data_IF_862643761362
#
_entry.id   IF_862643761362
#
_cell.length_a   1.000
_cell.length_b   1.000
_cell.length_c   1.000
_cell.angle_alpha   90.00
_cell.angle_beta   90.00
_cell.angle_gamma   90.00
#
_symmetry.space_group_name_H-M   'P 1'
#
loop_
_entity.id
_entity.type
_entity.pdbx_description
1 polymer ?
#
# COMPACT_ATOMS: atom_id res chain seq x y z
N UNK A 1 -16.21 9.11 6.16
CA UNK A 1 -15.96 7.99 5.90
C UNK A 1 -14.63 8.30 4.60
N UNK A 2 -13.72 8.67 4.81
CA UNK A 2 -12.66 8.75 3.55
C UNK A 2 -12.32 7.49 2.91
N UNK A 3 -12.75 6.73 1.90
CA UNK A 3 -12.69 5.37 1.24
C UNK A 3 -10.60 5.82 0.92
N UNK A 4 -9.79 4.91 1.50
CA UNK A 4 -8.77 4.77 1.16
C UNK A 4 -8.39 3.84 0.04
N UNK A 5 -8.89 4.31 -1.21
CA UNK A 5 -8.77 3.35 -2.33
C UNK A 5 -7.61 2.63 -2.91
N UNK A 6 -7.60 1.28 -2.40
CA UNK A 6 -6.55 0.23 -2.97
C UNK A 6 -5.66 0.73 -4.48
N UNK A 7 -4.43 0.69 -4.18
CA UNK A 7 -3.72 1.01 -6.03
C UNK A 7 -2.84 -0.38 -5.55
N UNK A 8 -2.63 -0.47 -7.20
CA UNK A 8 -1.03 -1.09 -7.62
C UNK A 8 0.15 -0.28 -7.30
N UNK A 9 1.24 -1.13 -7.02
CA UNK A 9 2.47 -0.33 -7.09
C UNK A 9 3.64 -1.47 -7.31
N UNK A 10 4.77 -0.94 -7.74
CA UNK A 10 5.69 -2.17 -7.73
C UNK A 10 6.90 -1.46 -8.07
N UNK A 11 8.04 -1.62 -7.13
CA UNK A 11 9.58 -1.28 -7.44
C UNK A 11 10.15 -1.55 -8.91
N UNK A 12 9.77 -0.89 -10.28
CA UNK A 12 10.18 -1.14 -11.19
C UNK A 12 9.42 -2.36 -11.86
N UNK A 13 10.77 -3.13 -12.19
CA UNK A 13 10.46 -4.57 -12.74
C UNK A 13 9.91 -5.40 -12.04
N UNK A 14 9.01 -5.59 -11.42
CA UNK A 14 9.19 -6.72 -10.33
C UNK A 14 7.74 -7.05 -9.95
N UNK A 15 6.99 -7.61 -9.49
CA UNK A 15 5.78 -8.07 -8.79
C UNK A 15 5.16 -7.00 -8.98
N UNK A 16 3.91 -6.60 -8.90
CA UNK A 16 2.69 -5.75 -8.68
C UNK A 16 1.78 -6.38 -7.45
N UNK A 17 2.04 -5.13 -6.28
CA UNK A 17 1.21 -5.69 -5.12
C UNK A 17 0.31 -4.43 -4.95
N UNK A 18 -0.62 -4.87 -4.10
CA UNK A 18 -1.88 -3.73 -3.52
C UNK A 18 -0.94 -3.02 -2.06
N UNK A 19 -1.85 -1.79 -2.20
CA UNK A 19 -1.53 -0.87 -1.25
C UNK A 19 -2.38 0.23 -1.18
N UNK A 20 -2.38 0.55 0.19
CA UNK A 20 -3.22 1.81 0.67
C UNK A 20 -2.38 3.17 0.76
N UNK A 21 -2.81 4.09 0.57
CA UNK A 21 -1.82 5.53 0.51
C UNK A 21 -2.91 6.17 2.24
N UNK A 22 -1.41 6.01 2.80
CA UNK A 22 -2.15 7.19 3.80
C UNK A 22 -2.03 8.40 4.25
N UNK A 23 -0.86 8.85 3.95
CA UNK A 23 -0.51 9.80 3.69
C UNK A 23 -0.02 10.61 2.62
N UNK A 24 0.02 11.15 1.41
CA UNK A 24 -0.17 11.40 -0.24
C UNK A 24 1.10 12.15 -0.51
N UNK A 25 1.54 13.31 1.18
CA UNK A 25 2.36 14.23 0.90
C UNK A 25 3.93 13.96 0.92
N UNK A 26 4.88 13.84 0.37
CA UNK A 26 6.11 13.72 0.06
C UNK A 26 7.06 14.14 1.12
N UNK A 27 6.82 13.59 2.38
CA UNK A 27 7.76 13.64 3.34
C UNK A 27 8.50 12.60 4.34
N UNK A 28 7.69 11.77 3.80
CA UNK A 28 8.22 10.06 4.70
C UNK A 28 9.65 9.75 3.70
N UNK A 29 10.57 8.75 4.58
CA UNK A 29 11.82 8.64 4.24
C UNK A 29 12.05 6.95 4.78
N UNK A 30 12.70 6.22 3.84
CA UNK A 30 12.83 4.57 4.27
C UNK A 30 13.63 4.87 5.56
N UNK A 31 13.30 4.05 6.75
CA UNK A 31 14.12 3.88 7.81
C UNK A 31 15.47 3.26 7.33
N UNK A 32 16.69 3.97 8.23
CA UNK A 32 18.01 3.20 8.07
C UNK A 32 18.42 2.20 8.22
N UNK A 33 17.82 1.04 8.91
CA UNK A 33 17.68 -0.08 9.42
C UNK A 33 16.09 -0.44 9.95
N UNK A 34 15.80 -1.78 10.00
CA UNK A 34 14.70 -2.68 9.97
C UNK A 34 13.87 -1.23 11.09
N UNK A 35 12.81 -0.94 10.69
CA UNK A 35 11.96 0.13 11.06
C UNK A 35 11.13 0.65 10.81
N UNK A 36 10.55 1.85 10.63
CA UNK A 36 9.62 3.01 10.75
C UNK A 36 9.76 3.73 9.62
N UNK A 37 8.86 3.92 8.54
CA UNK A 37 9.11 5.39 7.71
C UNK A 37 8.81 6.56 8.66
N UNK A 38 9.72 7.36 8.57
CA UNK A 38 10.33 8.60 9.12
C UNK A 38 9.81 9.65 8.54
N UNK A 39 9.40 11.16 9.48
CA UNK A 39 9.13 12.06 9.09
C UNK A 39 10.50 12.96 8.70
N UNK A 40 10.45 13.42 7.53
CA UNK A 40 11.79 14.31 7.32
C UNK A 40 10.97 15.84 6.77
N UNK A 41 10.98 16.81 7.70
CA UNK A 41 10.72 18.29 6.72
C UNK A 41 11.02 18.87 5.77
N UNK A 42 12.26 18.46 5.15
CA UNK A 42 12.82 19.75 4.34
C UNK A 42 13.32 18.15 3.25
N UNK A 43 13.29 16.94 3.16
CA UNK A 43 13.75 15.92 1.77
C UNK A 43 12.84 14.59 1.99
N UNK A 44 11.60 15.02 2.32
CA UNK A 44 11.15 13.23 2.09
C UNK A 44 10.57 13.13 0.41
N UNK A 45 10.88 11.67 0.20
CA UNK A 45 11.05 11.22 -0.87
C UNK A 45 9.49 10.61 -1.15
N UNK A 46 8.96 10.19 0.01
CA UNK A 46 7.61 9.25 -0.04
C UNK A 46 6.52 9.24 0.53
N UNK A 47 5.43 8.73 0.09
CA UNK A 47 4.30 8.66 0.92
C UNK A 47 4.52 7.84 1.59
N UNK A 48 3.46 7.76 3.01
CA UNK A 48 3.44 6.69 4.03
C UNK A 48 2.52 6.08 2.87
N UNK A 49 2.32 4.66 3.16
CA UNK A 49 1.47 3.64 2.71
C UNK A 49 1.42 2.23 3.43
N UNK A 50 0.29 1.65 3.55
CA UNK A 50 0.17 0.03 4.06
C UNK A 50 0.41 -0.54 2.62
N UNK A 51 1.05 -2.11 2.68
CA UNK A 51 1.82 -2.95 1.82
C UNK A 51 1.13 -4.13 1.93
N UNK A 52 0.62 -4.69 1.30
CA UNK A 52 0.24 -6.12 1.29
C UNK A 52 1.74 -7.23 1.28
N UNK A 53 1.69 -8.03 1.79
CA UNK A 53 2.90 -8.45 1.88
C UNK A 53 3.20 -10.01 2.39
N UNK A 54 1.85 -10.33 2.22
CA UNK A 54 1.24 -11.76 2.73
C UNK A 54 1.29 -12.72 1.45
N UNK A 55 1.07 -13.94 1.83
CA UNK A 55 1.28 -14.97 0.66
C UNK A 55 0.79 -14.77 -1.05
N UNK A 56 1.03 -14.76 -1.91
CA UNK A 56 -0.03 -14.41 -3.48
C UNK A 56 -1.26 -15.49 -3.40
N UNK A 57 -1.36 -15.96 -2.47
CA UNK A 57 -2.92 -16.71 -3.02
C UNK A 57 -3.45 -16.41 -1.80
N UNK A 58 -3.70 -15.31 -1.29
CA UNK A 58 -4.53 -14.27 -0.39
C UNK A 58 -4.54 -13.03 -1.11
N UNK A 59 -3.62 -13.20 -1.81
CA UNK A 59 -4.05 -11.38 -2.52
C UNK A 59 -5.27 -11.03 -2.87
N UNK A 60 -6.68 -12.00 -2.77
CA UNK A 60 -8.03 -11.76 -3.56
C UNK A 60 -8.52 -10.96 -1.88
N UNK A 61 -7.77 -11.27 -0.72
CA UNK A 61 -8.34 -10.55 0.76
C UNK A 61 -7.32 -9.37 1.01
N UNK A 62 -6.30 -8.92 0.56
CA UNK A 62 -5.98 -7.73 0.42
C UNK A 62 -6.41 -6.48 0.43
N UNK A 63 -7.24 -6.55 -0.60
CA UNK A 63 -7.70 -5.20 -0.75
C UNK A 63 -8.81 -4.97 0.62
N UNK A 64 -9.28 -5.87 1.06
CA UNK A 64 -10.37 -5.83 2.00
C UNK A 64 -9.68 -5.15 3.32
N UNK A 65 -8.69 -6.01 3.69
CA UNK A 65 -7.62 -5.72 4.65
C UNK A 65 -7.26 -4.43 4.14
N UNK A 66 -6.72 -4.05 3.46
CA UNK A 66 -6.09 -2.90 3.60
C UNK A 66 -6.79 -1.37 3.36
N UNK A 67 -8.08 -1.26 3.14
CA UNK A 67 -9.38 -0.62 3.61
C UNK A 67 -9.66 -0.59 4.70
N UNK A 68 -9.73 -1.86 5.35
CA UNK A 68 -10.28 -1.82 6.92
C UNK A 68 -9.06 -1.19 7.80
N UNK A 69 -7.85 -2.03 7.46
CA UNK A 69 -6.46 -1.11 8.07
C UNK A 69 -6.20 1.02 8.25
N UNK A 70 -6.79 0.63 6.61
CA UNK A 70 -6.02 2.24 6.53
C UNK A 70 -7.42 3.44 7.03
N UNK A 71 -8.64 2.74 7.28
CA UNK A 71 -9.69 3.56 7.62
C UNK A 71 -9.02 3.80 9.25
N UNK A 72 -8.53 2.78 9.68
CA UNK A 72 -7.71 3.14 11.23
C UNK A 72 -6.78 3.95 11.66
N UNK A 73 -6.55 3.88 10.33
CA UNK A 73 -5.19 5.15 10.45
C UNK A 73 -5.38 6.16 11.29
N UNK A 74 -3.81 6.85 11.91
CA UNK A 74 -3.86 7.75 12.86
C UNK A 74 -3.95 9.08 12.09
N UNK A 75 -4.41 10.21 12.01
CA UNK A 75 -4.41 11.02 11.11
C UNK A 75 -3.21 11.45 11.07
N UNK A 76 -3.01 12.61 9.83
CA UNK A 76 -1.49 12.31 9.14
C UNK A 76 -1.79 14.25 9.76
N UNK A 77 -0.37 14.28 9.70
CA UNK A 77 1.13 13.35 10.02
C UNK A 77 0.97 12.75 11.53
N UNK A 78 0.67 11.44 11.24
CA UNK A 78 1.22 10.50 12.53
C UNK A 78 2.32 10.90 13.24
N UNK A 79 2.80 10.94 14.59
CA UNK A 79 4.10 10.60 15.60
C UNK A 79 4.49 9.41 15.24
N UNK A 80 6.02 9.30 15.73
CA UNK A 80 6.49 7.80 15.35
C UNK A 80 5.76 6.97 16.46
N UNK A 81 5.42 7.23 17.70
CA UNK A 81 4.52 6.14 18.86
C UNK A 81 3.39 6.14 18.07
N UNK A 82 2.72 6.75 17.36
CA UNK A 82 1.51 6.66 16.59
C UNK A 82 1.48 5.33 15.72
N UNK A 83 2.45 5.77 14.81
CA UNK A 83 3.18 4.52 13.62
C UNK A 83 3.30 3.47 14.39
N UNK A 84 4.17 3.39 15.25
CA UNK A 84 4.57 2.01 16.24
C UNK A 84 3.49 1.64 16.36
N UNK A 85 2.54 1.57 17.79
CA UNK A 85 1.00 1.42 17.93
C UNK A 85 0.53 0.36 16.65
N UNK A 86 0.24 1.90 15.31
CA UNK A 86 -0.52 0.78 14.42
C UNK A 86 0.08 0.33 13.55
N UNK A 87 1.45 -0.27 13.56
CA UNK A 87 2.10 -1.28 12.88
C UNK A 87 2.09 -2.26 13.87
N UNK A 88 1.84 -2.26 15.18
CA UNK A 88 1.53 -3.23 16.09
C UNK A 88 0.30 -3.46 16.18
N UNK A 89 -0.68 -3.05 15.66
CA UNK A 89 -1.85 -3.11 15.97
C UNK A 89 -2.39 -3.74 14.19
N UNK A 90 -1.71 -3.82 13.47
CA UNK A 90 -2.24 -4.32 11.85
C UNK A 90 -1.92 -5.83 11.54
N UNK A 91 -2.96 -6.38 11.08
CA UNK A 91 -3.04 -7.63 10.54
C UNK A 91 -1.71 -8.31 10.46
N UNK A 92 -1.89 -9.92 10.67
CA UNK A 92 -0.68 -10.28 9.37
C UNK A 92 -0.71 -9.88 7.99
N UNK A 93 0.52 -9.98 7.46
CA UNK A 93 1.15 -9.49 6.24
C UNK A 93 0.98 -7.86 5.63
N UNK A 94 0.33 -7.29 6.54
CA UNK A 94 0.42 -5.41 6.47
C UNK A 94 2.00 -4.92 7.31
N UNK A 95 1.97 -4.08 6.37
CA UNK A 95 3.22 -3.68 6.60
C UNK A 95 3.13 -2.16 6.28
N UNK A 96 3.83 -1.28 6.92
CA UNK A 96 3.91 0.68 6.82
C UNK A 96 4.94 0.53 6.23
N UNK A 97 5.29 1.44 4.95
CA UNK A 97 6.44 1.50 3.97
C UNK A 97 6.55 2.85 3.24
N UNK A 98 7.60 3.73 3.40
CA UNK A 98 7.25 4.37 2.34
C UNK A 98 7.50 4.01 0.89
N UNK A 99 6.82 4.71 0.29
CA UNK A 99 6.51 4.76 -1.58
C UNK A 99 6.66 6.00 -2.24
N UNK A 100 7.81 5.88 -3.18
CA UNK A 100 7.37 7.12 -3.91
C UNK A 100 6.21 6.91 -4.79
N UNK A 101 6.24 7.72 -5.36
CA UNK A 101 4.51 8.21 -6.08
C UNK A 101 4.89 7.60 -7.81
N UNK A 102 6.12 7.59 -8.15
CA UNK A 102 6.64 6.89 -9.02
C UNK A 102 6.04 5.30 -9.43
N UNK A 103 6.23 4.79 -8.19
CA UNK A 103 5.94 3.37 -8.06
C UNK A 103 4.84 2.91 -8.33
N UNK A 104 3.40 4.05 -8.09
CA UNK A 104 2.14 3.50 -8.08
C UNK A 104 1.96 3.73 -9.58
N UNK A 105 1.27 2.65 -9.76
CA UNK A 105 0.70 2.10 -10.79
C UNK A 105 -0.79 2.81 -11.17
N UNK A 106 -1.46 2.98 -10.08
CA UNK A 106 -2.88 3.33 -10.22
C UNK A 106 -4.07 2.24 -9.68
N UNK A 107 -5.32 2.48 -9.90
CA UNK A 107 -6.27 1.40 -9.30
C UNK A 107 -5.84 -0.24 -9.16
N UNK A 108 -6.38 -0.61 -7.81
CA UNK A 108 -5.58 -2.57 -8.22
C UNK A 108 -6.61 -3.34 -8.82
N UNK A 109 -7.65 -2.43 -9.13
CA UNK A 109 -8.14 -3.68 -10.08
C UNK A 109 -8.45 -3.29 -11.37
N UNK A 110 -7.25 -2.12 -11.89
CA UNK A 110 -6.97 -1.81 -13.41
C UNK A 110 -5.60 -2.49 -13.40
N UNK A 111 -4.88 -3.04 -12.48
CA UNK A 111 -3.71 -3.43 -12.34
C UNK A 111 -3.50 -4.31 -13.55
N UNK A 112 -2.01 -4.41 -13.94
CA UNK A 112 -1.61 -5.44 -15.28
C UNK A 112 -1.79 -6.93 -14.90
N UNK A 113 -2.47 -7.55 -16.03
CA UNK A 113 -3.34 -8.88 -15.25
C UNK A 113 -4.63 -9.32 -14.72
N UNK A 114 -5.11 -7.99 -14.16
CA UNK A 114 -6.62 -8.23 -13.90
C UNK A 114 -7.48 -8.88 -14.53
N UNK A 115 -7.37 -8.32 -15.93
CA UNK A 115 -8.49 -9.12 -16.71
C UNK A 115 -7.42 -10.39 -17.86
N UNK A 116 -8.73 -11.38 -17.31
CA UNK A 116 -8.20 -13.08 -17.73
C UNK A 116 -9.08 -12.20 -18.63
N UNK A 117 -8.60 -12.98 -19.92
CA UNK A 117 -9.30 -12.28 -21.38
C UNK A 117 -9.78 -14.32 -21.32
N UNK A 118 -11.16 -13.75 -20.89
CA UNK A 118 -12.16 -14.73 -21.28
C UNK A 118 -12.40 -15.26 -22.69
N UNK A 119 -11.75 -16.64 -22.83
CA UNK A 119 -12.12 -16.71 -24.59
C UNK A 119 -13.34 -16.63 -24.88
N UNK A 120 -13.12 -15.94 -26.17
CA UNK A 120 -15.12 -16.05 -26.35
C UNK A 120 -15.41 -16.88 -26.87
N UNK A 121 -16.87 -17.86 -26.41
CA UNK A 121 -17.14 -18.63 -26.54
C UNK A 121 -17.16 -19.03 -27.93
N UNK A 122 -16.55 -20.12 -28.51
CA UNK A 122 -16.59 -20.74 -29.52
C UNK A 122 -17.91 -21.37 -29.96
N UNK A 123 -18.96 -20.46 -31.17
CA UNK A 123 -19.81 -20.56 -31.60
C UNK A 123 -19.77 -22.26 -32.45
N UNK A 124 -20.84 -23.03 -32.57
CA UNK A 124 -20.50 -23.94 -33.05
C UNK A 124 -21.88 -24.26 -33.97
#
# INVERSE_FOLDING_TARGET
MTRHPVQAACYGIGAIYPIAILDPVHRWHRPVHPGLPEQHPDYGTGMLVLRWTGPPGEDIHAPALLEAAAARAPAAPPTGAELEAFQTSLPPGLRLIDLPDKYVIGPWAQRPGATRSTPPPHAA
#
